data_IF_521863419971
#
_entry.id   IF_521863419971
#
_cell.length_a   1.000
_cell.length_b   1.000
_cell.length_c   1.000
_cell.angle_alpha   90.00
_cell.angle_beta   90.00
_cell.angle_gamma   90.00
#
_symmetry.space_group_name_H-M   'P 1'
#
loop_
_entity.id
_entity.type
_entity.pdbx_description
1 polymer ?
#
# COMPACT_ATOMS: atom_id res chain seq x y z
N UNK A 1 0.49 10.61 26.50
CA UNK A 1 0.55 10.38 24.78
C UNK A 1 0.87 9.04 24.93
N UNK A 2 0.33 7.33 24.74
CA UNK A 2 1.01 6.48 24.59
C UNK A 2 -0.14 5.32 24.15
N UNK A 3 0.10 5.57 22.55
CA UNK A 3 -1.54 5.00 22.17
C UNK A 3 -1.38 3.61 21.97
N UNK A 4 -0.94 2.91 23.42
CA UNK A 4 -0.83 1.32 23.12
C UNK A 4 -1.60 0.93 24.19
N UNK A 5 -2.69 0.98 24.47
CA UNK A 5 -4.20 0.27 25.28
C UNK A 5 -5.29 0.14 24.49
N UNK A 6 -5.43 -0.98 24.93
CA UNK A 6 -6.99 -1.84 24.53
C UNK A 6 -8.04 -1.50 22.59
N UNK A 7 -7.34 -3.00 22.11
CA UNK A 7 -8.44 -3.25 20.99
C UNK A 7 -7.88 -2.25 19.90
N UNK A 8 -6.71 -2.66 19.61
CA UNK A 8 -5.97 -1.69 18.68
C UNK A 8 -6.07 -2.33 17.46
N UNK A 9 -7.25 -2.67 16.76
CA UNK A 9 -7.91 -2.63 15.15
C UNK A 9 -6.63 -2.28 14.05
N UNK A 10 -5.68 -2.82 14.18
CA UNK A 10 -4.63 -2.31 12.62
C UNK A 10 -5.37 -1.17 12.22
N UNK A 11 -4.99 0.30 12.12
CA UNK A 11 -5.87 0.82 10.87
C UNK A 11 -5.77 0.25 9.37
N UNK A 12 -4.48 -0.59 9.34
CA UNK A 12 -4.37 -1.31 8.15
C UNK A 12 -5.40 -2.00 7.51
N UNK A 13 -6.05 -2.48 8.79
CA UNK A 13 -7.07 -4.07 8.47
C UNK A 13 -8.53 -3.47 8.13
N UNK A 14 -8.29 -2.00 8.75
CA UNK A 14 -9.94 -1.39 8.15
C UNK A 14 -9.94 -0.48 6.40
N UNK A 15 -8.47 -0.17 6.47
CA UNK A 15 -8.40 0.56 4.84
C UNK A 15 -8.56 -0.60 3.84
N UNK A 16 -9.96 -1.07 3.03
CA UNK A 16 -10.38 -1.33 2.08
C UNK A 16 -10.17 -0.51 0.88
N UNK A 17 -9.83 -1.68 -0.06
CA UNK A 17 -9.64 -1.60 -1.07
C UNK A 17 -10.75 -0.32 -1.94
N UNK A 18 -11.78 0.19 -1.74
CA UNK A 18 -12.22 1.54 -1.91
C UNK A 18 -12.08 2.83 -1.35
N UNK A 19 -11.49 2.67 -0.29
CA UNK A 19 -10.35 4.24 0.69
C UNK A 19 -9.28 4.80 -0.35
N UNK A 20 -8.59 4.25 -0.92
CA UNK A 20 -7.05 3.63 -2.34
C UNK A 20 -7.82 5.38 -3.24
N UNK A 21 -6.90 6.02 -2.64
CA UNK A 21 -6.34 6.93 -3.95
C UNK A 21 -6.37 6.90 -5.57
N UNK A 22 -7.21 7.61 -6.16
CA UNK A 22 -7.91 7.49 -7.14
C UNK A 22 -5.93 7.43 -8.16
N UNK A 23 -4.99 8.39 -7.87
CA UNK A 23 -4.15 8.27 -8.19
C UNK A 23 -3.00 7.91 -6.97
N UNK A 24 -2.60 6.28 -7.01
CA UNK A 24 -1.62 5.46 -6.53
C UNK A 24 -0.03 6.04 -7.14
N UNK A 25 0.73 6.07 -5.84
CA UNK A 25 1.93 6.08 -6.27
C UNK A 25 2.80 4.36 -6.69
N UNK A 26 3.73 4.31 -7.14
CA UNK A 26 3.93 3.13 -7.36
C UNK A 26 5.60 3.08 -8.04
N UNK A 27 5.74 1.80 -6.73
CA UNK A 27 7.11 1.38 -7.37
C UNK A 27 8.12 2.59 -7.42
N UNK A 28 8.64 3.11 -8.55
CA UNK A 28 10.03 4.06 -8.38
C UNK A 28 9.52 5.38 -7.75
N UNK A 29 8.13 6.05 -8.10
CA UNK A 29 7.20 7.11 -7.81
C UNK A 29 7.49 7.51 -6.38
N UNK A 30 7.30 6.33 -6.01
CA UNK A 30 7.25 6.29 -4.29
C UNK A 30 8.43 7.61 -3.62
N UNK A 31 8.03 8.62 -3.48
CA UNK A 31 9.28 9.24 -2.78
C UNK A 31 9.34 9.59 -1.42
N UNK A 32 8.73 8.48 -0.76
CA UNK A 32 9.04 8.93 0.95
C UNK A 32 10.69 7.92 1.48
N UNK A 33 10.89 8.97 2.61
CA UNK A 33 12.53 8.28 2.96
C UNK A 33 12.45 7.06 3.86
N UNK A 34 10.80 6.55 4.47
CA UNK A 34 10.71 5.72 4.70
C UNK A 34 9.42 5.40 4.78
N UNK A 35 8.75 3.87 4.44
CA UNK A 35 7.13 3.62 4.37
C UNK A 35 7.24 2.44 5.22
N UNK A 36 5.82 2.23 5.60
CA UNK A 36 5.29 1.15 6.14
C UNK A 36 4.41 -0.02 4.85
N UNK A 37 5.27 -1.48 5.16
CA UNK A 37 5.03 -2.43 3.91
C UNK A 37 4.34 -3.15 4.42
N UNK A 38 2.63 -3.31 3.57
CA UNK A 38 1.92 -4.56 3.70
C UNK A 38 2.04 -5.41 3.01
N UNK A 39 2.14 -6.74 3.01
CA UNK A 39 2.20 -7.87 2.05
C UNK A 39 0.78 -7.89 1.62
N UNK A 40 0.78 -8.70 0.41
CA UNK A 40 -0.56 -8.66 -0.36
C UNK A 40 -1.33 -9.72 0.24
N UNK A 41 -1.32 -10.45 1.25
CA UNK A 41 -2.08 -10.97 2.68
C UNK A 41 -2.62 -10.21 3.48
N UNK A 42 -2.29 -9.00 3.43
CA UNK A 42 -2.52 -7.70 4.24
C UNK A 42 -1.97 -7.69 5.86
N UNK A 43 -0.83 -8.12 5.49
CA UNK A 43 -0.23 -8.73 6.81
C UNK A 43 1.50 -7.25 6.80
N UNK A 44 1.28 -6.69 7.93
CA UNK A 44 2.20 -5.99 8.34
C UNK A 44 3.76 -6.44 8.55
N UNK A 45 4.05 -5.93 7.59
CA UNK A 45 6.02 -6.58 7.16
C UNK A 45 6.58 -5.46 8.39
N UNK A 46 6.48 -4.54 8.27
CA UNK A 46 7.00 -3.45 9.12
C UNK A 46 7.16 -2.13 8.51
N UNK A 47 8.51 -1.45 8.88
CA UNK A 47 8.46 -0.02 8.66
C UNK A 47 10.10 0.21 7.92
N UNK A 48 10.18 0.40 6.65
CA UNK A 48 11.11 -0.04 5.62
C UNK A 48 11.78 1.23 4.43
N UNK A 49 12.86 1.52 4.37
CA UNK A 49 12.92 2.11 2.97
C UNK A 49 12.24 1.51 1.93
N UNK A 50 11.88 2.47 1.12
CA UNK A 50 11.49 2.03 -0.24
C UNK A 50 12.30 1.12 -1.13
N UNK A 51 13.62 1.08 -1.05
CA UNK A 51 14.55 0.60 -1.83
C UNK A 51 14.35 -0.90 -1.23
N UNK A 52 14.52 -0.96 -0.04
CA UNK A 52 13.90 -2.31 0.67
C UNK A 52 13.12 -3.01 -0.06
N UNK A 53 11.52 -2.19 0.15
CA UNK A 53 10.32 -2.71 -0.35
C UNK A 53 9.91 -2.70 -1.65
N UNK A 54 11.22 -2.14 -2.98
CA UNK A 54 11.18 -2.71 -3.88
C UNK A 54 11.61 -4.00 -4.62
N UNK A 55 12.92 -4.54 -3.45
CA UNK A 55 13.41 -5.30 -3.11
C UNK A 55 12.44 -7.01 -2.99
N UNK A 56 11.42 -6.50 -1.96
CA UNK A 56 10.52 -7.66 -1.70
C UNK A 56 9.46 -7.75 -3.19
N UNK A 57 8.90 -6.00 -3.06
CA UNK A 57 8.23 -6.63 -4.41
C UNK A 57 8.74 -7.35 -5.29
N UNK A 58 9.80 -6.83 -6.23
CA UNK A 58 10.47 -7.21 -7.38
C UNK A 58 10.26 -9.39 -7.17
N UNK A 59 10.48 -9.70 -5.44
CA UNK A 59 11.32 -10.93 -5.17
C UNK A 59 10.07 -12.13 -5.51
N UNK A 60 8.54 -11.07 -4.82
CA UNK A 60 7.13 -11.82 -5.36
C UNK A 60 6.75 -11.58 -6.24
N UNK A 61 7.53 -11.10 -7.12
CA UNK A 61 6.49 -10.22 -8.75
C UNK A 61 5.46 -9.25 -8.44
N UNK A 62 5.61 -8.65 -7.67
CA UNK A 62 4.21 -7.87 -7.19
C UNK A 62 4.74 -6.38 -7.60
N UNK A 63 4.11 -5.14 -7.42
CA UNK A 63 3.97 -4.11 -7.13
C UNK A 63 3.98 -3.16 -5.91
N UNK A 64 5.03 -2.13 -5.75
CA UNK A 64 4.69 -1.64 -4.76
C UNK A 64 3.79 -0.68 -5.10
N UNK A 65 2.74 -0.26 -3.74
CA UNK A 65 1.91 0.57 -4.64
C UNK A 65 1.46 1.25 -3.29
N UNK A 66 1.83 2.48 -3.01
CA UNK A 66 1.13 3.79 -1.78
C UNK A 66 -0.15 3.75 -1.95
N UNK A 67 -0.74 2.84 -1.12
CA UNK A 67 -2.29 2.79 -0.69
C UNK A 67 -2.65 4.48 0.45
N UNK A 68 -2.03 4.50 1.07
CA UNK A 68 -1.96 5.49 2.55
C UNK A 68 -1.06 7.10 2.65
N UNK A 69 -1.40 7.63 1.54
CA UNK A 69 -0.35 8.97 1.70
C UNK A 69 -0.48 9.90 2.65
N UNK A 70 -1.84 9.46 3.38
CA UNK A 70 -1.79 10.21 4.38
C UNK A 70 -1.11 10.16 6.15
N UNK A 71 -0.24 9.17 5.98
CA UNK A 71 0.56 8.60 6.88
C UNK A 71 2.28 9.03 7.00
N UNK A 72 2.34 9.14 7.96
CA UNK A 72 4.17 9.50 8.25
C UNK A 72 4.25 7.94 9.11
N UNK A 73 5.28 6.96 8.74
CA UNK A 73 4.99 6.97 7.33
C UNK A 73 4.42 6.50 6.65
N UNK A 74 4.22 6.47 5.33
CA UNK A 74 3.18 6.30 4.09
C UNK A 74 2.91 4.97 4.53
N UNK A 75 2.01 4.40 4.01
CA UNK A 75 1.68 3.30 3.59
C UNK A 75 1.29 2.88 2.34
N UNK A 76 2.10 1.48 2.68
CA UNK A 76 2.65 0.80 1.20
C UNK A 76 2.18 -0.69 1.23
N UNK A 77 1.74 -1.12 -0.02
CA UNK A 77 0.85 -2.18 0.36
C UNK A 77 1.59 -3.27 -1.34
N UNK A 78 2.06 -4.37 -1.23
CA UNK A 78 2.23 -5.10 -2.11
C UNK A 78 1.72 -5.84 -3.12
N UNK A 79 1.17 -5.87 -3.88
CA UNK A 79 -0.13 -6.08 -5.07
C UNK A 79 0.09 -5.52 -6.56
N UNK A 80 -0.70 -6.99 -7.16
CA UNK A 80 -0.44 -6.07 -8.50
C UNK A 80 -1.11 -5.18 -9.13
N UNK A 81 -0.22 -4.07 -9.67
CA UNK A 81 -1.24 -2.84 -9.85
C UNK A 81 -1.81 -2.54 -11.28
N UNK A 82 -0.45 -3.44 -12.49
CA UNK A 82 -1.09 -3.82 -13.15
C UNK A 82 -2.73 -3.91 -13.60
N UNK A 83 -2.96 -5.27 -12.79
CA UNK A 83 -4.37 -5.91 -13.22
C UNK A 83 -5.25 -5.12 -12.46
N UNK A 84 -5.10 -4.77 -11.92
CA UNK A 84 -5.97 -3.48 -10.41
C UNK A 84 -6.56 -2.32 -11.10
N UNK A 85 -5.91 -1.71 -12.26
CA UNK A 85 -5.95 -0.67 -13.21
C UNK A 85 -6.55 -0.97 -14.13
N UNK A 86 -6.32 -1.99 -14.89
CA UNK A 86 -7.15 -2.79 -15.73
C UNK A 86 -8.56 -3.06 -15.18
N UNK A 87 -8.71 -3.57 -14.13
CA UNK A 87 -10.20 -3.95 -13.74
C UNK A 87 -10.78 -2.19 -13.45
N UNK A 88 -10.24 -1.52 -12.75
CA UNK A 88 -10.99 0.22 -12.88
C UNK A 88 -11.17 0.63 -13.81
N UNK A 89 -10.43 0.41 -15.01
CA UNK A 89 -10.55 1.70 -16.30
C UNK A 89 -11.81 0.54 -16.92
N UNK A 90 -11.86 -0.93 -16.51
CA UNK A 90 -13.06 -1.14 -17.52
C UNK A 90 -14.37 -0.88 -16.30
N UNK A 91 -14.24 -0.98 -15.30
CA UNK A 91 -15.58 -0.73 -14.39
C UNK A 91 -15.77 1.06 -14.82
N UNK A 92 -15.33 1.61 -14.99
CA UNK A 92 -15.18 3.07 -15.40
C UNK A 92 -15.51 3.27 -16.76
N UNK A 93 -15.25 2.51 -17.68
CA UNK A 93 -15.91 2.70 -18.92
C UNK A 93 -17.21 2.72 -19.56
N UNK A 94 -18.25 2.02 -18.42
CA UNK A 94 -19.37 1.76 -18.72
C UNK A 94 -20.87 2.22 -18.59
N UNK A 95 -20.46 3.81 -18.60
CA UNK A 95 -21.51 4.96 -18.58
C UNK A 95 -21.52 5.86 -19.97
#
# INVERSE_FOLDING_TARGET
MNLNTRGGTSIYKHFGEKDYPHEMRVNERIQAGELRLIDENGEMVGVMSPVQALEIARERELDLVEVGPNFLPPICKLMDYGRYQDELKRATQGE
#
